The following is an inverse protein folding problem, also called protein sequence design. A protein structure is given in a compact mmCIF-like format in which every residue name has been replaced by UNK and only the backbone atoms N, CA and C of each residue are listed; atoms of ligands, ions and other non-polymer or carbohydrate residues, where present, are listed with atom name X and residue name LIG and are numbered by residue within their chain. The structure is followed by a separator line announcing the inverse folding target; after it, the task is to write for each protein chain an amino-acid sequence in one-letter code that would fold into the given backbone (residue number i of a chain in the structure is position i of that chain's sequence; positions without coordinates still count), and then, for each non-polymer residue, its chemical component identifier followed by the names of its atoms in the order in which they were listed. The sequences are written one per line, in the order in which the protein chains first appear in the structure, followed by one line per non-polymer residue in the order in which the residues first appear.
data_IF_176481603945
#
_entry.id   IF_176481603945
#
_cell.length_a   1.000
_cell.length_b   1.000
_cell.length_c   1.000
_cell.angle_alpha   90.00
_cell.angle_beta   90.00
_cell.angle_gamma   90.00
#
_symmetry.space_group_name_H-M   'P 1'
#
loop_
_entity.id
_entity.type
_entity.pdbx_description
1 polymer ?
#
# COMPACT_ATOMS: atom_id res chain seq x y z
N UNK A 1 14.74 -25.07 -4.09
CA UNK A 1 13.64 -24.36 -4.65
C UNK A 1 13.64 -23.36 -3.10
N UNK A 2 14.21 -21.78 -3.97
CA UNK A 2 14.37 -21.16 -2.23
C UNK A 2 12.95 -20.57 -1.73
N UNK A 3 12.77 -20.15 -0.85
CA UNK A 3 11.37 -20.60 -0.11
C UNK A 3 10.76 -19.31 0.01
N UNK A 4 9.78 -19.03 -0.59
CA UNK A 4 9.67 -17.48 -0.49
C UNK A 4 9.74 -16.52 0.72
N UNK A 5 10.23 -17.05 1.91
CA UNK A 5 10.76 -16.48 2.85
C UNK A 5 12.69 -16.12 2.36
N UNK A 6 13.07 -16.99 1.53
CA UNK A 6 14.41 -16.69 1.10
C UNK A 6 14.46 -15.55 0.23
N UNK A 7 13.30 -15.48 -0.81
CA UNK A 7 13.19 -14.54 -2.05
C UNK A 7 12.88 -13.49 -1.29
N UNK A 8 12.34 -13.03 0.20
CA UNK A 8 11.67 -11.72 0.35
C UNK A 8 13.16 -11.25 0.59
N UNK A 9 13.78 -11.91 1.66
CA UNK A 9 15.01 -11.47 2.42
C UNK A 9 15.79 -10.94 1.46
N UNK A 10 15.54 -11.75 0.48
CA UNK A 10 17.29 -11.24 -0.99
C UNK A 10 16.24 -9.67 -1.55
N UNK A 11 15.32 -10.07 -2.34
CA UNK A 11 15.07 -8.94 -3.00
C UNK A 11 14.03 -7.81 -2.11
N UNK A 12 13.52 -7.62 -0.85
CA UNK A 12 12.76 -6.84 -0.48
C UNK A 12 14.49 -6.30 1.08
N UNK A 13 14.64 -7.40 1.98
CA UNK A 13 15.56 -6.79 3.14
C UNK A 13 16.37 -6.68 3.17
N UNK A 14 17.61 -7.20 2.04
CA UNK A 14 18.70 -6.79 1.92
C UNK A 14 18.67 -5.51 1.11
N UNK A 15 17.61 -5.23 0.01
CA UNK A 15 17.81 -4.20 -0.70
C UNK A 15 17.15 -2.93 -0.07
N UNK A 16 16.32 -3.50 1.20
CA UNK A 16 16.11 -2.50 1.91
C UNK A 16 17.30 -1.19 2.70
N UNK A 17 17.88 -2.87 3.23
CA UNK A 17 19.40 -1.99 3.68
C UNK A 17 20.28 -0.75 2.65
N UNK A 18 20.52 -1.51 1.71
CA UNK A 18 21.29 -0.98 0.94
C UNK A 18 20.51 0.73 0.41
N UNK A 19 19.41 0.51 0.07
CA UNK A 19 18.93 1.89 -0.21
C UNK A 19 18.32 2.76 0.93
N UNK A 20 18.29 2.18 2.14
CA UNK A 20 18.40 3.13 3.06
C UNK A 20 19.26 3.77 3.55
N UNK A 21 20.68 2.93 3.36
CA UNK A 21 22.37 3.08 3.29
C UNK A 21 22.48 4.83 2.62
N UNK A 22 21.95 4.39 1.08
CA UNK A 22 21.78 5.17 0.03
C UNK A 22 21.32 6.91 1.06
N UNK A 23 20.00 6.76 1.33
CA UNK A 23 19.23 7.69 1.65
C UNK A 23 19.44 8.67 2.54
N UNK A 24 20.49 7.49 3.58
CA UNK A 24 21.10 8.44 4.90
C UNK A 24 22.32 9.01 4.36
N UNK A 25 23.07 8.73 3.26
CA UNK A 25 23.98 9.64 3.00
C UNK A 25 23.56 10.85 1.73
N UNK A 26 22.43 11.20 1.71
CA UNK A 26 21.82 12.25 0.61
C UNK A 26 21.89 13.69 1.56
N UNK A 27 22.22 14.41 0.88
CA UNK A 27 22.40 15.58 1.55
C UNK A 27 21.08 16.20 1.70
N UNK A 28 20.30 16.21 2.57
CA UNK A 28 19.04 16.20 3.38
C UNK A 28 19.04 16.98 4.82
N UNK A 29 18.73 17.45 4.51
CA UNK A 29 18.74 18.46 6.07
C UNK A 29 18.39 17.81 7.40
N UNK A 30 19.00 17.47 8.43
CA UNK A 30 18.71 16.59 9.97
C UNK A 30 18.65 14.76 9.21
N UNK A 31 18.98 14.04 8.01
CA UNK A 31 18.44 13.14 7.75
C UNK A 31 20.01 12.25 8.33
N UNK A 32 20.56 12.62 7.95
CA UNK A 32 21.96 11.99 8.19
C UNK A 32 22.20 11.58 10.31
N UNK A 33 21.61 12.94 11.16
CA UNK A 33 21.67 12.60 12.28
C UNK A 33 20.34 11.66 12.99
N UNK A 34 19.07 11.98 11.92
CA UNK A 34 18.23 10.93 12.46
C UNK A 34 18.56 9.77 12.41
N UNK A 35 19.23 9.13 11.39
CA UNK A 35 19.65 7.73 11.14
C UNK A 35 20.47 7.15 12.25
N UNK A 36 21.34 8.29 12.67
CA UNK A 36 22.06 7.82 13.96
C UNK A 36 21.20 7.96 15.31
N UNK A 37 20.61 8.81 15.48
CA UNK A 37 19.34 8.62 16.88
C UNK A 37 18.60 8.08 16.90
N UNK A 38 17.93 7.75 15.79
CA UNK A 38 16.53 6.37 16.15
C UNK A 38 16.78 5.65 16.44
N UNK A 39 17.81 4.52 16.06
CA UNK A 39 18.18 3.13 16.39
C UNK A 39 18.56 3.47 17.85
N UNK A 40 19.39 4.27 18.45
CA UNK A 40 19.72 4.63 19.81
C UNK A 40 18.59 4.88 20.82
N UNK A 41 17.88 5.70 20.19
CA UNK A 41 16.38 6.10 20.70
C UNK A 41 15.65 4.57 21.13
N UNK A 42 15.14 3.64 20.00
CA UNK A 42 14.66 2.40 20.28
C UNK A 42 15.48 1.72 21.33
N UNK A 43 16.74 1.60 21.19
CA UNK A 43 17.58 0.76 22.22
C UNK A 43 17.10 1.50 23.94
N UNK A 44 17.22 2.56 23.51
CA UNK A 44 16.82 3.06 25.10
C UNK A 44 15.08 3.18 25.59
N UNK A 45 14.45 3.02 24.36
CA UNK A 45 12.87 2.67 24.77
C UNK A 45 12.51 1.25 25.27
N UNK A 46 13.42 0.55 24.45
CA UNK A 46 13.16 -1.10 24.86
C UNK A 46 13.95 -1.45 26.49
N UNK A 47 15.31 -0.64 26.72
CA UNK A 47 15.70 -0.64 28.29
C UNK A 47 14.95 0.33 29.09
N UNK A 48 14.22 1.15 28.73
CA UNK A 48 13.49 1.65 29.72
C UNK A 48 11.72 1.11 30.15
N UNK A 49 11.45 0.81 28.63
CA UNK A 49 10.27 -0.38 29.36
C UNK A 49 10.79 -1.50 30.10
N UNK A 50 11.58 -2.48 29.76
CA UNK A 50 11.89 -3.44 30.52
C UNK A 50 12.35 -3.34 31.67
N UNK A 51 12.67 -1.91 32.37
CA UNK A 51 12.79 -1.31 33.91
C UNK A 51 11.68 -0.39 34.35
N UNK A 52 10.32 -0.99 33.21
CA UNK A 52 8.90 -0.15 34.11
C UNK A 52 8.92 1.73 33.86
N UNK A 53 9.99 2.28 33.70
CA UNK A 53 10.40 3.28 33.27
C UNK A 53 8.75 4.27 32.05
N UNK A 54 8.55 5.43 32.93
CA UNK A 54 7.40 6.18 32.53
C UNK A 54 7.76 6.45 31.02
N UNK A 55 7.18 6.39 29.87
CA UNK A 55 7.30 7.50 28.81
C UNK A 55 8.11 8.87 28.73
N UNK A 56 7.71 9.55 29.02
CA UNK A 56 8.00 11.13 29.97
C UNK A 56 10.03 10.77 30.28
N UNK A 57 9.97 9.94 31.46
CA UNK A 57 11.62 9.72 31.88
C UNK A 57 12.61 8.67 30.69
N UNK A 58 11.76 8.07 29.96
CA UNK A 58 12.75 7.50 28.53
C UNK A 58 13.11 8.62 28.08
N UNK A 59 11.91 10.07 27.48
CA UNK A 59 12.32 10.69 26.49
C UNK A 59 13.09 11.85 26.92
N UNK A 60 12.96 11.79 28.39
CA UNK A 60 13.79 12.70 29.29
C UNK A 60 15.54 12.14 29.26
N UNK A 61 15.83 11.21 29.08
CA UNK A 61 16.86 10.42 29.46
C UNK A 61 17.54 10.00 27.84
N UNK A 62 17.07 9.97 26.90
CA UNK A 62 17.47 10.70 25.81
C UNK A 62 18.01 11.74 25.42
N UNK A 63 16.83 12.65 25.81
CA UNK A 63 17.48 13.97 25.17
C UNK A 63 18.51 14.96 26.46
N UNK A 64 18.51 14.57 27.50
CA UNK A 64 19.67 14.91 28.07
C UNK A 64 21.22 14.32 28.07
N UNK A 65 20.83 13.22 28.18
CA UNK A 65 22.32 12.45 27.94
C UNK A 65 22.79 12.19 27.13
N UNK A 66 22.13 11.90 25.49
CA UNK A 66 22.24 11.34 23.88
C UNK A 66 22.19 12.48 23.09
N UNK A 67 21.82 13.76 23.27
CA UNK A 67 21.72 14.93 22.51
C UNK A 67 22.45 16.41 23.23
N UNK A 68 22.59 17.17 22.44
CA UNK A 68 22.43 18.52 22.48
C UNK A 68 21.52 19.45 22.52
N UNK A 69 20.07 19.07 22.24
CA UNK A 69 18.88 19.86 22.11
C UNK A 69 18.24 20.01 23.81
N UNK A 70 18.43 21.50 23.81
CA UNK A 70 18.45 21.70 25.18
C UNK A 70 17.01 22.64 25.49
N UNK A 71 16.20 23.08 24.44
CA UNK A 71 15.09 23.58 24.86
C UNK A 71 13.94 22.53 23.93
N UNK A 72 12.71 22.75 24.20
CA UNK A 72 11.01 21.82 24.21
C UNK A 72 10.91 21.68 22.42
N UNK A 73 11.80 22.88 21.90
CA UNK A 73 11.30 23.19 20.50
C UNK A 73 12.13 22.45 19.83
N UNK A 74 13.22 22.22 20.13
CA UNK A 74 13.90 21.63 19.39
C UNK A 74 13.83 19.64 19.74
N UNK A 75 13.42 19.88 20.75
CA UNK A 75 13.05 18.40 21.15
C UNK A 75 12.18 17.92 20.30
N UNK A 76 11.33 18.40 20.23
CA UNK A 76 10.08 17.99 19.53
C UNK A 76 9.99 18.07 17.54
N UNK A 77 10.76 19.33 17.36
CA UNK A 77 11.39 19.13 15.80
C UNK A 77 12.43 18.06 15.96
N UNK A 78 13.29 17.56 16.65
CA UNK A 78 13.81 16.38 16.38
C UNK A 78 12.81 14.85 16.44
N UNK A 79 12.26 14.56 17.08
CA UNK A 79 11.31 14.07 17.18
C UNK A 79 9.89 13.89 15.99
N UNK A 80 9.88 15.17 15.50
CA UNK A 80 9.09 14.82 14.28
C UNK A 80 9.74 15.05 12.89
N UNK A 81 11.15 15.22 13.20
CA UNK A 81 12.11 14.33 11.77
C UNK A 81 12.27 12.67 11.83
N UNK A 82 11.99 12.07 13.18
CA UNK A 82 11.84 10.42 13.45
C UNK A 82 10.66 10.23 12.52
N UNK A 83 9.60 11.23 12.79
CA UNK A 83 8.22 10.11 12.06
C UNK A 83 8.44 10.53 10.88
N UNK A 84 9.17 11.91 10.45
CA UNK A 84 9.31 11.62 8.70
C UNK A 84 9.97 10.83 8.40
N UNK A 85 11.15 10.67 8.93
CA UNK A 85 12.22 9.60 8.34
C UNK A 85 11.47 7.90 8.46
N UNK A 86 10.69 8.19 9.40
CA UNK A 86 10.28 6.34 9.52
C UNK A 86 9.09 6.05 8.26
N UNK A 87 8.09 7.50 7.76
CA UNK A 87 7.36 7.50 7.16
C UNK A 87 7.79 7.21 5.37
N UNK A 88 9.09 7.32 5.26
CA UNK A 88 10.14 7.17 4.26
C UNK A 88 10.19 5.97 3.81
N UNK A 89 10.58 5.32 5.22
CA UNK A 89 11.25 4.42 5.07
C UNK A 89 9.97 3.13 4.35
N UNK A 90 9.05 3.31 5.36
CA UNK A 90 7.65 2.92 5.12
C UNK A 90 7.54 2.75 3.28
N UNK A 91 7.46 3.95 2.73
CA UNK A 91 7.46 4.00 1.33
C UNK A 91 8.38 3.24 0.55
N UNK A 92 9.31 3.34 1.16
CA UNK A 92 10.84 2.92 0.79
C UNK A 92 10.15 0.92 0.55
N UNK A 93 9.77 0.67 1.75
CA UNK A 93 9.39 -0.93 1.73
C UNK A 93 8.66 -0.92 0.55
N UNK A 94 7.31 -0.40 0.61
CA UNK A 94 6.16 -0.46 -0.25
C UNK A 94 6.50 -0.57 -1.74
N UNK A 95 7.51 0.28 -1.73
CA UNK A 95 8.15 0.46 -3.47
C UNK A 95 9.12 -0.97 -3.76
N UNK A 96 9.68 -1.11 -2.91
CA UNK A 96 10.56 -2.49 -2.49
C UNK A 96 9.52 -3.82 -2.93
N UNK A 97 8.72 -3.79 -2.32
CA UNK A 97 7.46 -4.89 -2.21
C UNK A 97 6.80 -4.83 -3.40
N UNK A 98 6.65 -3.93 -3.79
CA UNK A 98 6.06 -4.16 -5.24
C UNK A 98 6.73 -4.42 -6.18
N UNK A 99 7.94 -3.94 -6.17
CA UNK A 99 9.04 -4.21 -7.53
C UNK A 99 9.34 -5.59 -6.81
N UNK A 100 8.95 -6.38 -5.93
CA UNK A 100 9.72 -7.56 -5.59
C UNK A 100 8.48 -8.57 -5.83
N UNK A 101 7.34 -7.88 -5.76
CA UNK A 101 5.98 -8.51 -5.79
C UNK A 101 6.14 -10.61 -7.12
N UNK A 102 6.42 -10.03 -8.33
CA UNK A 102 6.39 -11.24 -9.21
C UNK A 102 7.41 -12.06 -8.85
N UNK A 103 8.44 -11.47 -8.61
CA UNK A 103 9.87 -12.31 -8.38
C UNK A 103 9.67 -13.15 -6.70
N UNK A 104 8.60 -12.96 -6.26
CA UNK A 104 8.28 -13.95 -4.76
C UNK A 104 7.29 -15.07 -5.05
N UNK A 105 6.35 -14.34 -5.53
CA UNK A 105 4.40 -14.81 -5.42
C UNK A 105 4.98 -15.25 -7.30
N UNK A 106 4.63 -17.08 -6.75
CA UNK A 106 4.30 -17.55 -8.25
C UNK A 106 3.11 -17.20 -9.11
N UNK A 107 2.48 -16.24 -9.58
CA UNK A 107 1.45 -15.77 -10.05
C UNK A 107 0.68 -16.75 -10.94
N UNK A 108 1.32 -17.96 -11.39
CA UNK A 108 0.74 -18.97 -12.33
C UNK A 108 0.90 -20.20 -11.39
N UNK A 109 1.58 -20.06 -10.32
CA UNK A 109 1.54 -21.80 -9.43
C UNK A 109 0.68 -21.94 -8.81
N UNK A 110 0.68 -23.13 -8.08
CA UNK A 110 -0.56 -23.96 -7.19
C UNK A 110 -2.12 -22.82 -7.36
N UNK A 111 -1.74 -21.44 -6.61
CA UNK A 111 -2.74 -20.85 -6.35
C UNK A 111 -3.54 -20.25 -7.64
N UNK A 112 -3.26 -20.19 -8.30
CA UNK A 112 -3.78 -19.30 -9.78
C UNK A 112 -4.97 -19.92 -10.60
N UNK A 113 -5.72 -19.32 -11.09
CA UNK A 113 -6.92 -20.10 -11.88
C UNK A 113 -6.31 -21.02 -12.91
N UNK A 114 -5.21 -21.01 -13.82
CA UNK A 114 -5.11 -21.56 -14.63
C UNK A 114 -4.54 -23.19 -13.35
N UNK A 115 -3.29 -23.58 -12.59
CA UNK A 115 -3.72 -24.80 -11.90
C UNK A 115 -5.08 -25.06 -11.07
N UNK A 116 -6.02 -24.10 -11.01
CA UNK A 116 -6.79 -24.65 -10.26
C UNK A 116 -8.25 -25.32 -11.57
N UNK A 117 -8.18 -25.29 -13.07
CA UNK A 117 -8.66 -25.59 -13.75
C UNK A 117 -8.24 -27.00 -14.58
N UNK A 118 -6.84 -26.56 -14.46
CA UNK A 118 -5.96 -27.83 -14.78
C UNK A 118 -6.00 -29.03 -13.98
N UNK A 119 -5.56 -28.91 -12.37
CA UNK A 119 -6.45 -30.03 -11.46
C UNK A 119 -7.61 -30.54 -11.13
N UNK A 120 -8.17 -29.66 -11.61
CA UNK A 120 -9.94 -29.61 -11.86
C UNK A 120 -10.55 -30.96 -12.88
N UNK A 121 -9.42 -30.53 -13.99
CA UNK A 121 -9.85 -31.36 -15.42
C UNK A 121 -9.07 -32.71 -15.18
N UNK A 122 -7.60 -32.40 -14.84
CA UNK A 122 -6.98 -33.94 -14.59
C UNK A 122 -7.80 -34.81 -13.46
N UNK A 123 -8.46 -34.24 -12.34
CA UNK A 123 -8.78 -34.90 -11.41
C UNK A 123 -10.25 -35.60 -11.49
N UNK A 124 -10.91 -35.01 -12.71
CA UNK A 124 -12.26 -35.48 -13.17
C UNK A 124 -13.14 -34.15 -12.32
N UNK A 125 -12.73 -33.29 -11.89
CA UNK A 125 -13.80 -32.06 -10.92
C UNK A 125 -14.31 -31.29 -11.60
N UNK A 126 -14.10 -31.34 -12.73
CA UNK A 126 -14.75 -29.99 -13.10
C UNK A 126 -16.30 -29.60 -12.97
N UNK A 127 -17.17 -30.87 -12.68
CA UNK A 127 -18.51 -30.40 -12.40
C UNK A 127 -18.44 -30.13 -11.07
N UNK A 128 -17.58 -30.21 -9.78
CA UNK A 128 -17.36 -29.64 -8.30
C UNK A 128 -17.14 -27.98 -8.51
N UNK A 129 -16.01 -28.17 -9.81
CA UNK A 129 -15.75 -26.72 -9.87
C UNK A 129 -16.87 -25.59 -10.59
N UNK A 130 -17.82 -26.23 -11.53
CA UNK A 130 -18.44 -25.68 -11.86
C UNK A 130 -20.00 -25.14 -11.20
N UNK A 131 -20.07 -26.01 -9.95
CA UNK A 131 -21.43 -25.65 -8.96
C UNK A 131 -20.29 -25.50 -7.83
N UNK A 132 -19.80 -25.10 -7.64
CA UNK A 132 -18.84 -23.97 -6.93
C UNK A 132 -19.09 -22.67 -7.17
N UNK A 133 -18.72 -22.50 -8.54
CA UNK A 133 -18.30 -21.42 -9.36
C UNK A 133 -19.44 -20.41 -9.31
N UNK A 134 -21.02 -21.57 -9.66
CA UNK A 134 -22.52 -20.70 -9.77
C UNK A 134 -22.48 -20.01 -8.27
N UNK A 135 -22.08 -20.09 -7.14
CA UNK A 135 -22.23 -20.25 -5.98
C UNK A 135 -21.51 -18.93 -5.11
N UNK A 136 -19.87 -19.09 -5.74
CA UNK A 136 -18.62 -18.37 -5.37
C UNK A 136 -18.84 -16.85 -5.81
N UNK A 137 -18.64 -16.07 -4.74
CA UNK A 137 -19.04 -14.36 -4.71
C UNK A 137 -17.88 -14.11 -4.25
N UNK A 138 -17.03 -12.97 -4.37
CA UNK A 138 -16.16 -11.96 -3.62
C UNK A 138 -16.80 -10.58 -3.53
N UNK A 139 -16.84 -9.88 -2.69
CA UNK A 139 -16.84 -8.65 -2.35
C UNK A 139 -15.82 -8.03 -2.06
N UNK A 140 -15.21 -6.78 -2.89
CA UNK A 140 -13.85 -6.20 -2.50
C UNK A 140 -14.66 -4.75 -2.16
N UNK A 141 -14.79 -4.27 -1.33
CA UNK A 141 -14.90 -3.19 -0.64
C UNK A 141 -13.92 -1.87 -0.35
N UNK A 142 -14.00 -0.96 -1.61
CA UNK A 142 -13.35 0.16 -1.36
C UNK A 142 -13.72 1.14 -0.22
N UNK A 143 -12.59 1.06 1.05
CA UNK A 143 -12.66 1.74 2.34
C UNK A 143 -11.46 2.56 2.45
N UNK A 144 -12.05 4.05 2.71
CA UNK A 144 -10.90 5.27 3.02
C UNK A 144 -10.06 5.00 4.38
N UNK A 145 -9.10 4.70 4.70
CA UNK A 145 -8.34 4.52 5.99
C UNK A 145 -7.39 6.23 5.50
N UNK A 146 -7.70 6.87 6.43
CA UNK A 146 -6.78 7.97 6.94
C UNK A 146 -5.69 7.99 6.90
N UNK A 147 -4.83 6.60 7.96
CA UNK A 147 -3.68 6.94 7.81
C UNK A 147 -2.29 6.02 6.77
N UNK A 148 -3.42 5.80 5.48
CA UNK A 148 -2.51 5.52 4.10
C UNK A 148 -2.61 6.51 2.89
N UNK A 149 -2.99 7.61 3.17
CA UNK A 149 -3.59 8.88 1.94
C UNK A 149 -1.92 9.16 2.03
N UNK A 150 -1.55 9.30 1.04
CA UNK A 150 0.00 9.59 0.48
C UNK A 150 -0.35 10.47 -0.48
N UNK A 151 0.02 12.32 -0.16
CA UNK A 151 -0.43 12.78 -1.37
C UNK A 151 -0.11 12.28 -2.61
N UNK A 152 -0.69 13.08 -3.94
CA UNK A 152 -0.34 12.63 -5.31
C UNK A 152 0.72 12.67 -5.90
N UNK A 153 1.89 13.67 -4.87
CA UNK A 153 3.24 13.42 -5.38
C UNK A 153 3.78 12.08 -4.70
N UNK A 154 3.96 11.78 -3.86
CA UNK A 154 4.11 10.32 -3.09
C UNK A 154 4.03 9.45 -3.74
N UNK A 155 2.83 9.19 -4.16
CA UNK A 155 2.32 7.79 -5.31
C UNK A 155 2.87 8.37 -5.97
N UNK A 156 2.93 9.17 -7.06
CA UNK A 156 4.16 9.19 -8.13
C UNK A 156 5.52 8.83 -7.83
N UNK A 157 6.34 9.07 -7.02
CA UNK A 157 7.41 8.63 -6.36
C UNK A 157 7.27 7.54 -5.88
N UNK A 158 6.26 6.76 -5.61
CA UNK A 158 6.17 4.93 -5.71
C UNK A 158 6.32 4.70 -6.57
N UNK A 159 5.60 4.40 -7.22
CA UNK A 159 5.41 4.18 -9.27
C UNK A 159 6.85 4.31 -9.71
N UNK A 160 7.44 5.51 -9.29
CA UNK A 160 8.77 5.70 -9.94
C UNK A 160 9.76 4.66 -9.93
N UNK A 161 9.89 5.07 -8.57
CA UNK A 161 10.60 4.33 -7.22
C UNK A 161 10.55 2.47 -7.75
N UNK A 162 9.90 2.32 -7.60
CA UNK A 162 9.23 0.40 -8.02
C UNK A 162 9.76 0.46 -9.32
N UNK A 163 9.53 0.93 -10.36
CA UNK A 163 10.33 0.80 -11.96
C UNK A 163 11.40 0.72 -11.68
N UNK A 164 11.84 1.92 -10.86
CA UNK A 164 13.62 2.07 -11.09
C UNK A 164 14.45 1.00 -10.23
N UNK A 165 13.62 -0.04 -9.31
CA UNK A 165 14.01 -0.49 -8.22
C UNK A 165 14.20 -2.10 -9.50
N UNK A 166 13.09 -2.53 -9.95
CA UNK A 166 12.65 -3.20 -10.96
C UNK A 166 13.54 -3.55 -11.89
N UNK A 167 13.92 -2.45 -12.56
CA UNK A 167 15.22 -2.32 -13.20
C UNK A 167 16.38 -2.60 -12.96
N UNK A 168 16.68 -2.19 -11.68
CA UNK A 168 18.00 -2.03 -10.83
C UNK A 168 19.13 -0.47 -11.34
N UNK A 169 17.86 0.23 -11.25
CA UNK A 169 19.18 1.62 -12.14
C UNK A 169 18.51 2.55 -10.94
N UNK A 170 19.88 2.47 -10.57
CA UNK A 170 20.79 3.45 -9.07
C UNK A 170 20.68 4.63 -9.38
N UNK A 171 21.18 5.26 -10.30
CA UNK A 171 20.77 6.65 -10.35
C UNK A 171 19.47 7.17 -10.49
N UNK A 172 18.79 6.35 -10.95
CA UNK A 172 17.25 6.78 -10.79
C UNK A 172 16.57 6.50 -9.32
N UNK A 173 17.19 5.62 -9.32
CA UNK A 173 17.02 5.22 -7.41
C UNK A 173 17.17 6.04 -6.07
N UNK A 174 18.70 6.47 -6.69
CA UNK A 174 19.14 7.28 -6.21
C UNK A 174 18.04 9.61 -6.00
N UNK A 175 17.94 9.48 -7.17
CA UNK A 175 17.23 10.61 -7.59
C UNK A 175 15.97 10.62 -6.68
N UNK A 176 15.06 9.59 -7.07
CA UNK A 176 13.88 8.93 -6.74
C UNK A 176 13.49 9.42 -4.85
N UNK A 177 15.06 8.70 -4.19
CA UNK A 177 14.90 8.53 -2.74
C UNK A 177 15.36 10.30 -2.30
N UNK A 178 16.12 10.95 -2.92
CA UNK A 178 16.44 12.55 -3.07
C UNK A 178 15.01 13.31 -2.85
N UNK A 179 14.30 13.19 -4.07
CA UNK A 179 12.18 13.64 -4.39
C UNK A 179 11.94 13.32 -3.22
N UNK A 180 11.79 11.74 -2.92
CA UNK A 180 11.28 11.32 -1.54
C UNK A 180 11.05 12.20 -0.39
N UNK A 181 12.60 12.36 0.25
CA UNK A 181 13.01 13.17 0.79
C UNK A 181 12.98 14.55 1.27
N UNK A 182 12.49 15.13 0.21
CA UNK A 182 12.19 16.74 -0.22
C UNK A 182 10.58 16.74 0.13
N UNK A 183 9.90 15.65 -0.25
CA UNK A 183 8.60 15.98 -0.11
C UNK A 183 7.95 16.10 1.27
N UNK A 184 6.95 16.62 1.18
CA UNK A 184 6.37 16.74 2.58
C UNK A 184 5.44 15.83 2.22
N UNK A 185 4.95 14.86 3.39
CA UNK A 185 3.98 13.79 3.80
C UNK A 185 3.27 14.34 4.51
N UNK A 186 2.49 15.52 5.05
CA UNK A 186 1.19 16.30 5.85
C UNK A 186 0.94 16.89 4.96
N UNK A 187 -0.47 16.68 4.81
CA UNK A 187 -0.82 17.89 4.18
C UNK A 187 -1.53 18.83 5.85
N UNK A 188 -1.48 20.22 5.15
CA UNK A 188 -1.99 21.39 6.15
C UNK A 188 -3.40 21.18 6.53
N UNK A 189 -4.24 20.34 5.55
CA UNK A 189 -5.61 20.08 5.77
C UNK A 189 -6.18 19.21 5.56
N UNK A 190 -6.66 18.46 6.78
CA UNK A 190 -7.27 16.91 6.57
C UNK A 190 -8.34 16.70 5.47
N UNK A 191 -8.23 15.37 4.60
CA UNK A 191 -9.25 15.35 3.70
C UNK A 191 -10.62 15.23 3.93
N UNK A 192 -11.82 15.45 2.90
CA UNK A 192 -13.12 15.68 3.42
C UNK A 192 -13.25 14.15 2.57
N UNK A 193 -14.55 13.81 3.54
CA UNK A 193 -15.09 12.58 2.67
C UNK A 193 -15.15 12.41 1.28
N UNK A 194 -15.26 13.84 0.73
CA UNK A 194 -15.59 13.56 -0.60
C UNK A 194 -14.25 13.31 -1.58
N UNK A 195 -13.34 14.26 -0.50
CA UNK A 195 -11.59 13.98 -1.77
C UNK A 195 -11.46 12.45 -1.08
N UNK A 196 -11.56 11.73 -0.23
CA UNK A 196 -11.27 10.37 -0.45
C UNK A 196 -12.14 9.45 -1.07
N UNK A 197 -13.67 9.33 -1.80
CA UNK A 197 -13.92 9.19 -2.54
C UNK A 197 -13.54 9.25 -3.76
N UNK A 198 -12.75 10.87 -4.12
CA UNK A 198 -12.39 11.13 -5.42
C UNK A 198 -11.16 10.27 -5.70
N UNK A 199 -10.31 9.95 -4.38
CA UNK A 199 -8.85 9.05 -4.65
C UNK A 199 -9.33 8.12 -4.41
N UNK A 200 -10.02 7.16 -4.29
CA UNK A 200 -10.66 5.79 -4.35
C UNK A 200 -11.28 5.76 -6.20
N UNK A 201 -12.16 6.58 -6.13
CA UNK A 201 -12.18 6.67 -7.44
C UNK A 201 -11.55 5.86 -8.67
N UNK A 202 -10.24 6.93 -8.36
CA UNK A 202 -9.44 6.70 -9.10
C UNK A 202 -8.96 5.09 -9.70
N UNK A 203 -9.06 4.32 -8.45
CA UNK A 203 -8.84 3.10 -8.90
C UNK A 203 -9.51 2.35 -9.44
N UNK A 204 -11.07 2.73 -9.25
CA UNK A 204 -11.92 2.26 -9.92
C UNK A 204 -11.94 2.16 -11.71
N UNK A 205 -11.24 3.14 -12.07
CA UNK A 205 -10.69 4.25 -13.35
C UNK A 205 -9.75 3.14 -13.32
N UNK A 206 -8.72 3.12 -13.04
CA UNK A 206 -7.37 2.80 -14.01
C UNK A 206 -7.02 1.39 -13.51
N UNK A 207 -7.35 0.31 -12.68
CA UNK A 207 -7.67 -0.24 -12.53
C UNK A 207 -8.33 -1.31 -12.50
N UNK A 208 -9.39 -0.85 -11.71
CA UNK A 208 -10.56 -2.33 -11.42
C UNK A 208 -11.44 -2.53 -12.86
N UNK A 209 -11.59 -1.36 -13.42
CA UNK A 209 -11.85 -1.30 -14.75
C UNK A 209 -11.49 -2.22 -15.62
N UNK A 210 -9.82 -2.46 -15.70
CA UNK A 210 -9.22 -3.37 -17.02
C UNK A 210 -9.19 -4.33 -16.46
N UNK A 211 -9.23 -4.64 -15.19
CA UNK A 211 -8.57 -5.79 -14.68
C UNK A 211 -9.36 -6.95 -14.39
N UNK A 212 -11.21 -6.15 -14.16
CA UNK A 212 -11.83 -7.02 -13.80
C UNK A 212 -12.30 -8.16 -14.83
N UNK A 213 -12.18 -7.17 -16.33
CA UNK A 213 -12.49 -7.28 -17.85
C UNK A 213 -11.78 -8.80 -17.91
N UNK A 214 -9.99 -8.97 -17.69
CA UNK A 214 -9.39 -9.25 -18.14
C UNK A 214 -9.17 -10.95 -16.99
N UNK A 215 -9.65 -10.67 -15.58
CA UNK A 215 -10.05 -11.64 -14.81
C UNK A 215 -11.06 -12.56 -15.40
N UNK A 216 -12.50 -11.92 -15.95
CA UNK A 216 -13.02 -12.56 -16.26
C UNK A 216 -13.15 -13.67 -17.70
N UNK A 217 -12.11 -12.57 -18.93
CA UNK A 217 -11.75 -13.47 -20.04
C UNK A 217 -10.78 -14.46 -19.57
N UNK A 218 -10.21 -14.79 -18.73
CA UNK A 218 -9.18 -15.77 -18.21
C UNK A 218 -10.29 -17.25 -17.56
N UNK A 219 -11.46 -16.78 -16.38
CA UNK A 219 -12.15 -17.12 -16.33
C UNK A 219 -12.74 -18.18 -17.24
N UNK A 220 -13.66 -18.09 -18.42
CA UNK A 220 -14.52 -17.95 -19.56
C UNK A 220 -13.71 -18.60 -20.49
N UNK A 221 -12.30 -18.27 -21.04
CA UNK A 221 -11.42 -19.28 -21.85
C UNK A 221 -10.78 -20.59 -21.23
N UNK A 222 -11.11 -20.93 -19.45
CA UNK A 222 -10.91 -22.02 -19.19
C UNK A 222 -11.98 -22.71 -18.50
N UNK A 223 -13.32 -22.62 -18.67
CA UNK A 223 -14.13 -23.16 -18.91
C UNK A 223 -15.10 -23.25 -20.08
N UNK A 224 -14.27 -23.10 -21.36
CA UNK A 224 -14.82 -22.89 -22.27
C UNK A 224 -16.04 -22.36 -22.85
N UNK A 225 -16.93 -23.15 -23.94
CA UNK A 225 -18.27 -23.11 -24.36
C UNK A 225 -19.49 -22.70 -23.38
N UNK A 226 -19.18 -23.96 -22.70
CA UNK A 226 -20.18 -23.66 -21.40
C UNK A 226 -20.29 -22.89 -20.02
N UNK A 227 -18.61 -21.79 -20.22
CA UNK A 227 -18.71 -20.34 -19.15
C UNK A 227 -19.84 -19.62 -19.11
N UNK A 228 -20.54 -19.41 -19.84
CA UNK A 228 -21.99 -18.23 -19.80
C UNK A 228 -23.02 -19.42 -19.21
N UNK A 229 -23.10 -20.55 -18.99
CA UNK A 229 -24.53 -21.52 -18.50
C UNK A 229 -23.44 -21.48 -16.86
N UNK A 230 -22.49 -21.70 -16.51
CA UNK A 230 -21.84 -22.14 -15.37
C UNK A 230 -22.14 -20.98 -14.75
N UNK A 231 -21.22 -19.31 -15.15
CA UNK A 231 -21.41 -18.37 -14.62
C UNK A 231 -23.31 -17.65 -14.35
N UNK A 232 -23.79 -18.11 -15.54
CA UNK A 232 -25.16 -17.38 -15.51
C UNK A 232 -24.82 -15.39 -15.07
N UNK A 233 -25.91 -15.13 -14.83
CA UNK A 233 -25.74 -13.88 -13.72
C UNK A 233 -25.06 -13.49 -12.72
N UNK A 234 -24.16 -14.32 -12.36
CA UNK A 234 -23.40 -14.40 -10.92
C UNK A 234 -22.23 -13.95 -11.35
N UNK A 235 -22.17 -12.59 -10.18
CA UNK A 235 -21.60 -11.64 -10.77
C UNK A 235 -20.05 -12.40 -9.46
N UNK A 236 -19.50 -12.89 -9.83
CA UNK A 236 -18.04 -13.62 -9.33
C UNK A 236 -17.71 -12.67 -8.38
N UNK A 237 -17.47 -10.92 -9.13
CA UNK A 237 -16.52 -10.17 -8.24
C UNK A 237 -17.71 -9.45 -8.36
N UNK A 238 -17.70 -8.11 -7.00
CA UNK A 238 -18.59 -7.43 -6.78
C UNK A 238 -17.38 -6.45 -5.71
N UNK A 239 -17.79 -4.63 -6.53
CA UNK A 239 -16.86 -3.35 -5.61
C UNK A 239 -18.22 -3.06 -4.66
N UNK A 240 -17.86 -3.04 -3.64
CA UNK A 240 -18.47 -2.13 -2.56
C UNK A 240 -17.75 -1.11 -2.87
N UNK A 241 -18.22 0.02 -2.31
CA UNK A 241 -17.84 1.75 -2.20
C UNK A 241 -18.06 2.22 -1.10
N UNK A 242 -17.11 2.36 0.11
CA UNK A 242 -17.45 2.69 1.55
C UNK A 242 -17.65 4.26 1.57
N UNK A 243 -16.63 5.10 1.29
CA UNK A 243 -16.67 6.69 1.13
C UNK A 243 -17.66 7.31 1.01
N UNK A 244 -18.22 8.39 1.40
CA UNK A 244 -19.18 9.37 1.39
C UNK A 244 -20.76 8.52 1.33
N UNK A 245 -20.28 6.84 1.65
CA UNK A 245 -21.96 6.13 2.33
C UNK A 245 -21.77 5.77 3.76
N UNK A 246 -20.91 5.58 4.53
CA UNK A 246 -20.53 5.41 5.63
C UNK A 246 -20.81 6.53 6.62
N UNK A 247 -22.19 6.27 7.58
CA UNK A 247 -22.33 7.78 8.31
C UNK A 247 -22.41 7.39 9.86
N UNK A 248 -21.51 6.16 10.46
CA UNK A 248 -21.22 5.87 11.77
C UNK A 248 -20.25 6.64 11.89
N UNK A 249 -20.96 7.09 13.39
CA UNK A 249 -19.10 8.24 13.67
C UNK A 249 -18.92 9.33 13.28
N UNK A 250 -19.40 9.68 11.39
CA UNK A 250 -18.47 10.54 10.91
C UNK A 250 -19.39 11.84 10.91
N UNK A 251 -19.76 12.31 11.29
CA UNK A 251 -20.30 13.91 11.53
C UNK A 251 -19.99 14.61 9.96
N UNK A 252 -18.93 14.08 8.74
CA UNK A 252 -19.10 14.88 8.25
C UNK A 252 -19.86 14.11 6.76
N UNK A 253 -20.10 13.23 6.85
CA UNK A 253 -20.48 12.23 5.57
C UNK A 253 -22.25 12.34 5.99
N UNK A 254 -22.96 13.18 5.16
CA UNK A 254 -24.03 13.99 5.47
C UNK A 254 -24.85 13.23 3.57
N UNK A 255 -25.99 13.97 3.86
CA UNK A 255 -26.72 13.42 2.78
C UNK A 255 -26.16 14.08 1.30
N UNK A 256 -26.06 15.46 1.19
CA UNK A 256 -25.35 15.99 0.18
C UNK A 256 -24.18 15.30 -0.24
N UNK A 257 -23.03 14.73 0.41
CA UNK A 257 -21.63 14.32 0.34
C UNK A 257 -22.00 12.86 -0.44
N UNK A 258 -23.57 12.17 0.29
CA UNK A 258 -23.21 10.92 0.09
C UNK A 258 -23.77 10.85 -1.68
N UNK A 259 -24.96 12.09 -2.17
CA UNK A 259 -25.34 12.12 -3.51
C UNK A 259 -24.04 12.39 -4.50
N UNK A 260 -23.14 13.24 -3.78
CA UNK A 260 -22.42 13.84 -4.87
C UNK A 260 -21.19 12.97 -4.90
N UNK A 261 -20.95 11.87 -4.19
CA UNK A 261 -19.98 10.87 -4.30
C UNK A 261 -20.69 9.59 -5.18
N UNK A 262 -22.35 9.48 -4.65
CA UNK A 262 -22.84 8.67 -5.47
C UNK A 262 -23.34 9.03 -7.33
N UNK A 263 -22.78 11.00 -7.48
CA UNK A 263 -23.26 10.97 -9.01
C UNK A 263 -22.21 11.03 -9.33
N UNK A 264 -20.96 11.09 -8.87
CA UNK A 264 -19.22 11.18 -9.46
C UNK A 264 -18.74 9.71 -9.68
N UNK A 265 -19.58 8.74 -8.85
CA UNK A 265 -19.04 7.21 -8.86
C UNK A 265 -19.75 6.68 -10.81
N UNK A 266 -21.22 7.72 -10.90
CA UNK A 266 -21.99 7.51 -12.21
C UNK A 266 -21.31 8.11 -13.28
N UNK A 267 -20.83 9.13 -12.86
CA UNK A 267 -20.53 9.57 -14.59
C UNK A 267 -19.08 9.21 -14.53
N UNK A 268 -18.32 8.71 -13.44
CA UNK A 268 -16.89 8.25 -14.17
C UNK A 268 -17.38 6.72 -14.68
N UNK A 269 -18.60 6.04 -14.33
CA UNK A 269 -18.88 4.46 -15.43
C UNK A 269 -19.39 5.06 -16.77
N UNK A 270 -19.95 6.18 -16.60
CA UNK A 270 -20.26 7.01 -18.33
C UNK A 270 -19.46 7.34 -19.12
N UNK A 271 -18.53 7.94 -18.31
CA UNK A 271 -17.42 8.67 -18.92
C UNK A 271 -16.43 7.72 -19.61
N UNK A 272 -16.59 6.24 -19.04
CA UNK A 272 -15.58 5.02 -19.68
C UNK A 272 -16.26 4.67 -21.15
N UNK A 273 -17.89 4.87 -21.30
CA UNK A 273 -18.55 3.84 -22.31
C UNK A 273 -18.16 4.77 -23.68
N UNK A 274 -18.20 6.37 -23.57
CA UNK A 274 -18.12 7.20 -24.74
C UNK A 274 -16.23 6.94 -25.11
#
# INVERSE_FOLDING_TARGET
MNSALEKFNNLVALRYQIYNSIFLTLNLDGVHQTGILLPLLSEICEDGLADERSPEAIIRYFFEEHTEYRTEEERVDQLFRFVQYIERQIVLVDALEDAAFSGINDLRGAGSYTALFQRSSNGNRMDKLREALENFRVRIVLTAHPTQFYPGPVLGIISDLDQAIAQNNLKDIKRFLEQLGKTPFFKKEKPTPYDEAISLIWYLENIFYHSIPALYEDVFQSLGDNAHEVIGDNPLLQLGFWPGGDRDGNPFVNTEITLKVAERLRLTLFGRQL
#
